data_IF_956692646991
#
_entry.id   IF_956692646991
#
_cell.length_a   1.000
_cell.length_b   1.000
_cell.length_c   1.000
_cell.angle_alpha   90.00
_cell.angle_beta   90.00
_cell.angle_gamma   90.00
#
_symmetry.space_group_name_H-M   'P 1'
#
loop_
_entity.id
_entity.type
_entity.pdbx_description
1 polymer ?
#
# COMPACT_ATOMS: atom_id res chain seq x y z
N UNK A 1 -13.19 -35.12 -8.52
CA UNK A 1 -11.91 -35.95 -7.53
C UNK A 1 -11.11 -34.86 -7.79
N UNK A 2 -10.64 -33.84 -6.77
CA UNK A 2 -9.80 -32.98 -6.17
C UNK A 2 -10.07 -31.83 -5.04
N UNK A 3 -10.09 -32.56 -4.03
CA UNK A 3 -10.98 -31.55 -2.93
C UNK A 3 -9.91 -32.31 -1.97
N UNK A 4 -8.86 -32.10 -1.88
CA UNK A 4 -8.08 -32.79 -0.83
C UNK A 4 -5.90 -31.88 -0.76
N UNK A 5 -6.49 -30.52 -0.74
CA UNK A 5 -4.68 -30.07 -0.18
C UNK A 5 -5.05 -28.41 0.62
N UNK A 6 -6.55 -28.47 0.98
CA UNK A 6 -6.53 -27.12 2.30
C UNK A 6 -6.26 -27.85 3.88
N UNK A 7 -6.36 -28.63 4.24
CA UNK A 7 -6.06 -29.59 5.38
C UNK A 7 -4.62 -29.56 5.77
N UNK A 8 -4.38 -28.47 6.97
CA UNK A 8 -2.87 -28.62 7.60
C UNK A 8 -1.75 -27.27 7.51
N UNK A 9 -2.93 -26.00 7.45
CA UNK A 9 -1.22 -24.74 7.33
C UNK A 9 -1.39 -24.17 9.10
N UNK A 10 -1.84 -25.00 9.82
CA UNK A 10 -2.14 -24.70 11.37
C UNK A 10 -0.83 -25.34 11.98
N UNK A 11 0.50 -25.57 11.78
CA UNK A 11 1.54 -25.87 12.33
C UNK A 11 2.63 -24.51 12.46
N UNK A 12 3.38 -24.83 13.45
CA UNK A 12 4.39 -23.74 13.98
C UNK A 12 5.13 -24.05 12.71
N UNK A 13 5.82 -22.71 11.50
CA UNK A 13 5.96 -22.72 10.47
C UNK A 13 7.58 -22.63 10.83
N UNK A 14 7.97 -22.22 11.90
CA UNK A 14 9.61 -22.45 11.79
C UNK A 14 9.82 -23.85 12.27
N UNK A 15 9.09 -24.56 12.85
CA UNK A 15 9.68 -25.75 13.13
C UNK A 15 9.61 -26.64 11.69
N UNK A 16 8.45 -26.56 10.79
CA UNK A 16 8.35 -27.14 9.38
C UNK A 16 9.80 -26.51 8.37
N UNK A 17 10.27 -24.96 8.91
CA UNK A 17 11.42 -25.01 8.22
C UNK A 17 12.77 -25.27 8.82
N UNK A 18 12.65 -25.49 10.10
CA UNK A 18 13.72 -26.37 10.66
C UNK A 18 13.96 -27.55 10.05
N UNK A 19 12.85 -28.55 9.71
CA UNK A 19 12.57 -30.09 9.62
C UNK A 19 13.23 -29.80 8.09
N UNK A 20 12.54 -28.89 7.44
CA UNK A 20 12.88 -29.16 5.85
C UNK A 20 14.17 -28.50 5.34
N UNK A 21 15.10 -27.85 6.25
CA UNK A 21 16.06 -27.08 5.82
C UNK A 21 16.82 -27.79 4.78
N UNK A 22 17.13 -29.11 5.48
CA UNK A 22 18.47 -29.97 4.93
C UNK A 22 17.80 -30.30 3.44
N UNK A 23 16.73 -30.30 2.83
CA UNK A 23 16.09 -31.17 1.93
C UNK A 23 15.96 -29.69 1.16
N UNK A 24 16.50 -28.45 1.29
CA UNK A 24 16.01 -27.40 0.70
C UNK A 24 17.66 -27.20 -0.32
N UNK A 25 17.27 -27.03 -1.53
CA UNK A 25 18.24 -25.96 -2.55
C UNK A 25 19.06 -25.29 -1.89
N UNK A 26 20.93 -25.49 -1.87
CA UNK A 26 21.74 -24.59 -1.68
C UNK A 26 21.42 -23.47 -1.62
N UNK A 27 20.58 -22.10 -2.73
CA UNK A 27 20.13 -20.67 -2.51
C UNK A 27 19.07 -21.00 -1.74
N UNK A 28 17.75 -22.02 -1.38
CA UNK A 28 16.77 -21.81 -0.81
C UNK A 28 16.83 -22.04 0.74
N UNK A 29 18.35 -22.95 0.93
CA UNK A 29 18.67 -22.60 2.43
C UNK A 29 19.39 -21.55 2.81
N UNK A 30 20.05 -20.82 2.36
CA UNK A 30 20.25 -19.31 2.46
C UNK A 30 19.10 -18.77 2.95
N UNK A 31 18.08 -18.42 2.04
CA UNK A 31 17.14 -17.72 2.64
C UNK A 31 16.48 -18.52 3.93
N UNK A 32 16.64 -20.01 3.89
CA UNK A 32 15.71 -20.53 5.24
C UNK A 32 16.80 -20.48 6.51
N UNK A 33 18.17 -20.08 6.50
CA UNK A 33 19.08 -20.04 7.58
C UNK A 33 18.89 -18.29 7.98
N UNK A 34 18.39 -17.47 7.26
CA UNK A 34 18.20 -16.11 6.89
C UNK A 34 16.98 -15.55 8.26
N UNK A 35 15.86 -16.57 7.57
CA UNK A 35 14.24 -16.69 8.08
C UNK A 35 14.76 -17.12 9.66
N UNK A 36 15.58 -18.05 10.01
CA UNK A 36 15.67 -18.47 11.51
C UNK A 36 16.27 -18.05 12.09
N UNK A 37 17.92 -17.30 11.82
CA UNK A 37 18.24 -16.82 12.63
C UNK A 37 17.71 -15.12 12.94
N UNK A 38 16.62 -14.38 12.39
CA UNK A 38 16.19 -13.52 13.11
C UNK A 38 14.56 -13.47 11.94
N UNK A 39 13.59 -14.36 12.82
CA UNK A 39 12.15 -14.90 11.74
C UNK A 39 11.43 -13.21 12.51
N UNK A 40 11.55 -12.39 13.64
CA UNK A 40 11.01 -11.27 13.59
C UNK A 40 11.34 -9.84 12.65
N UNK A 41 12.51 -10.19 12.51
CA UNK A 41 13.61 -8.79 11.25
C UNK A 41 12.86 -9.60 9.91
N UNK A 42 12.28 -10.78 9.99
CA UNK A 42 12.60 -10.93 7.99
C UNK A 42 10.32 -10.94 8.20
N UNK A 43 9.97 -10.27 9.42
CA UNK A 43 8.71 -10.19 8.98
C UNK A 43 8.60 -8.51 8.41
N UNK A 44 9.37 -7.85 8.91
CA UNK A 44 9.13 -5.84 8.40
C UNK A 44 9.84 -6.44 6.81
N UNK A 45 10.37 -7.40 6.14
CA UNK A 45 11.00 -7.19 5.35
C UNK A 45 10.04 -7.76 3.66
N UNK A 46 10.20 -7.12 2.67
CA UNK A 46 9.76 -7.24 1.61
C UNK A 46 10.16 -9.06 1.09
N UNK A 47 9.85 -9.56 0.19
CA UNK A 47 10.32 -10.50 -0.97
C UNK A 47 11.77 -9.72 -1.49
N UNK A 48 12.05 -8.83 -2.29
CA UNK A 48 13.01 -8.10 -2.59
C UNK A 48 14.01 -7.98 -1.62
N UNK A 49 13.66 -7.57 -0.77
CA UNK A 49 14.64 -7.49 0.81
C UNK A 49 15.30 -8.75 1.60
N UNK A 50 14.36 -9.61 1.22
CA UNK A 50 15.06 -11.09 2.03
C UNK A 50 15.78 -11.46 0.99
N UNK A 51 15.37 -11.70 -0.47
CA UNK A 51 16.05 -12.05 -1.67
C UNK A 51 17.51 -11.26 -1.42
N UNK A 52 17.62 -9.91 -1.38
CA UNK A 52 18.50 -9.05 -1.45
C UNK A 52 19.76 -9.38 -0.20
N UNK A 53 19.32 -9.64 0.77
CA UNK A 53 19.71 -9.94 2.31
C UNK A 53 20.62 -11.40 2.67
N UNK A 54 19.53 -12.27 1.86
CA UNK A 54 20.04 -13.57 1.18
C UNK A 54 20.95 -13.78 0.81
N UNK A 55 21.42 -12.97 -0.31
CA UNK A 55 22.57 -13.08 -1.31
C UNK A 55 22.01 -13.83 -2.47
N UNK A 56 20.13 -13.92 -3.03
CA UNK A 56 19.34 -14.76 -3.94
C UNK A 56 18.34 -13.85 -4.58
N UNK A 57 18.19 -14.54 -5.40
CA UNK A 57 17.46 -13.39 -6.60
C UNK A 57 16.08 -13.85 -5.89
N UNK A 58 14.75 -12.93 -6.61
CA UNK A 58 13.69 -12.76 -5.94
C UNK A 58 12.25 -14.24 -6.22
N UNK A 59 12.85 -14.44 -7.28
CA UNK A 59 12.41 -16.17 -7.91
C UNK A 59 12.78 -17.09 -6.82
N UNK A 60 13.89 -17.24 -6.87
CA UNK A 60 14.68 -17.83 -5.77
C UNK A 60 14.09 -17.79 -4.27
N UNK A 61 13.71 -16.71 -3.30
CA UNK A 61 12.81 -16.61 -2.55
C UNK A 61 11.68 -16.79 -2.38
N UNK A 62 10.79 -16.78 -3.80
CA UNK A 62 9.70 -17.40 -4.04
C UNK A 62 9.40 -18.81 -4.07
N UNK A 63 10.44 -19.16 -4.76
CA UNK A 63 10.61 -20.83 -4.90
C UNK A 63 10.73 -21.38 -3.33
N UNK A 64 11.45 -20.41 -2.32
CA UNK A 64 11.60 -21.00 -1.25
C UNK A 64 10.35 -20.87 -0.39
N UNK A 65 9.44 -20.28 -0.78
CA UNK A 65 8.21 -20.07 0.15
C UNK A 65 7.20 -21.45 -0.30
N UNK A 66 7.42 -21.50 -1.75
CA UNK A 66 6.24 -22.67 -2.26
C UNK A 66 6.94 -23.80 -1.72
N UNK A 67 8.30 -24.09 -1.15
CA UNK A 67 9.09 -25.26 -1.23
C UNK A 67 8.83 -25.69 0.33
N UNK A 68 8.48 -24.74 0.99
CA UNK A 68 7.35 -24.86 2.48
C UNK A 68 6.18 -24.73 2.23
N UNK A 69 5.59 -25.38 0.76
CA UNK A 69 3.85 -25.19 0.71
C UNK A 69 3.27 -24.17 0.90
N UNK A 70 4.10 -23.12 0.67
CA UNK A 70 2.79 -21.82 0.80
C UNK A 70 3.44 -21.22 -0.47
N UNK A 71 2.02 -20.48 -0.99
CA UNK A 71 1.62 -19.90 -2.32
C UNK A 71 2.87 -19.04 -3.11
N UNK A 72 3.02 -18.01 -1.62
CA UNK A 72 3.87 -16.51 -1.70
C UNK A 72 4.38 -16.29 -0.65
N UNK A 73 5.37 -15.32 -0.59
CA UNK A 73 5.56 -14.74 0.61
C UNK A 73 4.68 -13.64 1.23
N UNK A 74 3.68 -13.02 0.95
CA UNK A 74 2.33 -12.94 1.91
C UNK A 74 1.99 -13.86 3.08
N UNK A 75 1.31 -14.87 2.31
CA UNK A 75 0.91 -16.62 2.91
C UNK A 75 2.16 -16.93 3.72
N UNK A 76 3.69 -17.18 3.78
CA UNK A 76 4.44 -17.25 4.46
C UNK A 76 4.54 -16.51 5.56
N UNK A 77 4.56 -15.19 5.11
CA UNK A 77 4.44 -14.01 6.06
C UNK A 77 3.54 -13.99 7.58
N UNK A 78 2.58 -14.39 6.89
CA UNK A 78 1.56 -14.65 7.93
C UNK A 78 1.41 -15.75 8.98
N UNK A 79 2.23 -16.88 8.27
CA UNK A 79 2.07 -17.79 9.35
C UNK A 79 3.45 -18.02 9.83
N UNK A 80 4.63 -17.25 9.30
CA UNK A 80 5.49 -16.59 9.98
C UNK A 80 5.39 -16.09 11.73
N UNK A 81 4.52 -15.14 11.20
CA UNK A 81 3.68 -14.44 12.50
C UNK A 81 2.77 -15.29 13.53
N UNK A 82 1.86 -16.06 13.14
CA UNK A 82 1.36 -17.23 13.53
C UNK A 82 2.39 -18.03 14.48
N UNK A 83 3.83 -18.54 14.28
CA UNK A 83 4.11 -18.96 14.61
C UNK A 83 5.44 -18.47 15.68
N UNK A 84 5.20 -16.87 16.05
CA UNK A 84 5.93 -16.23 17.12
C UNK A 84 5.14 -16.29 18.11
N UNK A 85 5.92 -16.50 18.99
CA UNK A 85 5.19 -16.14 20.77
C UNK A 85 4.33 -14.83 20.74
N UNK A 86 3.01 -15.04 21.17
CA UNK A 86 2.22 -13.49 20.89
C UNK A 86 3.27 -12.22 21.61
N UNK A 87 2.94 -11.68 20.51
CA UNK A 87 3.95 -10.17 21.29
C UNK A 87 3.22 -9.20 20.58
N UNK A 88 3.14 -8.09 21.55
CA UNK A 88 2.15 -6.78 21.46
C UNK A 88 2.98 -6.16 19.64
N UNK A 89 4.35 -6.14 19.88
CA UNK A 89 5.00 -5.76 18.72
C UNK A 89 4.97 -5.99 17.78
N UNK A 90 3.41 -7.28 17.37
CA UNK A 90 3.43 -7.52 15.83
C UNK A 90 2.07 -6.90 15.66
N UNK A 91 1.25 -6.02 16.98
CA UNK A 91 0.30 -5.19 16.43
C UNK A 91 1.06 -3.92 16.09
N UNK A 92 2.28 -3.42 17.29
CA UNK A 92 2.79 -2.22 16.53
C UNK A 92 4.00 -2.19 17.36
N UNK A 93 5.17 -1.19 16.49
CA UNK A 93 7.07 -1.25 16.59
C UNK A 93 7.06 -0.54 18.22
N UNK A 94 8.07 -0.89 19.10
CA UNK A 94 8.35 -0.48 20.58
C UNK A 94 6.32 -0.68 21.85
N UNK A 95 5.54 -1.32 21.21
CA UNK A 95 4.65 -1.33 22.45
C UNK A 95 5.43 -2.97 23.01
N UNK A 96 4.79 -2.41 24.52
CA UNK A 96 4.67 -3.87 25.61
C UNK A 96 3.39 -4.20 26.66
N UNK A 97 3.52 -5.32 26.62
CA UNK A 97 2.13 -5.86 27.73
C UNK A 97 2.19 -4.68 29.05
N UNK A 98 3.32 -4.11 29.26
CA UNK A 98 3.31 -3.10 30.32
C UNK A 98 2.81 -1.91 30.19
N UNK A 99 2.63 -1.60 28.90
CA UNK A 99 2.57 -0.04 28.56
C UNK A 99 1.31 0.23 29.35
N UNK A 100 0.98 1.34 29.54
CA UNK A 100 -0.33 1.91 30.14
C UNK A 100 -0.43 2.45 28.75
N UNK A 101 -1.71 2.98 29.16
CA UNK A 101 -3.13 3.51 27.29
C UNK A 101 -2.16 4.24 27.31
N UNK A 102 -2.18 5.27 28.10
CA UNK A 102 -1.48 6.48 27.50
C UNK A 102 0.07 6.22 26.89
N UNK A 103 0.79 5.23 27.82
CA UNK A 103 2.21 5.17 27.15
C UNK A 103 1.50 5.05 25.47
N UNK A 104 1.16 3.70 25.48
CA UNK A 104 0.89 3.47 23.78
C UNK A 104 -0.25 4.53 23.54
N UNK A 105 -0.54 4.84 23.76
CA UNK A 105 -1.02 6.40 22.83
C UNK A 105 -0.43 7.19 22.27
N UNK A 106 0.63 7.44 23.28
CA UNK A 106 2.14 8.27 22.51
C UNK A 106 2.97 7.73 21.36
N UNK A 107 3.03 6.07 22.27
CA UNK A 107 3.78 5.58 21.16
C UNK A 107 3.48 5.11 19.46
N UNK A 108 2.31 5.37 19.44
CA UNK A 108 1.47 5.32 18.04
C UNK A 108 1.59 6.69 17.62
N UNK A 109 1.19 8.02 18.18
CA UNK A 109 1.60 9.20 17.99
C UNK A 109 3.13 9.57 17.41
N UNK A 110 3.92 8.83 18.02
CA UNK A 110 5.25 9.06 17.93
C UNK A 110 5.61 8.42 16.39
N UNK A 111 5.25 6.77 16.73
CA UNK A 111 5.41 6.38 15.45
C UNK A 111 5.06 6.60 13.66
N UNK A 112 3.66 7.64 14.06
CA UNK A 112 2.72 8.34 13.04
C UNK A 112 3.98 9.50 12.95
N UNK A 113 4.75 10.51 13.61
CA UNK A 113 5.25 11.59 13.49
C UNK A 113 6.37 10.81 12.52
N UNK A 114 7.48 9.63 12.95
CA UNK A 114 8.13 9.10 12.83
C UNK A 114 7.76 9.01 10.90
N UNK A 115 7.01 8.37 10.54
CA UNK A 115 6.48 7.79 9.20
C UNK A 115 6.39 9.34 8.41
N UNK A 116 5.99 10.48 9.09
CA UNK A 116 5.66 11.72 8.16
C UNK A 116 7.37 12.15 8.42
N UNK A 117 8.32 12.17 9.07
CA UNK A 117 9.28 13.01 8.90
C UNK A 117 10.47 12.18 8.07
N UNK A 118 10.22 10.64 8.09
CA UNK A 118 11.31 9.57 7.07
C UNK A 118 10.19 9.56 5.82
N UNK A 119 9.02 10.44 5.69
CA UNK A 119 8.41 10.53 3.70
C UNK A 119 8.62 11.74 3.67
N UNK A 120 8.97 12.99 4.19
CA UNK A 120 9.30 14.03 3.86
C UNK A 120 10.77 14.58 3.45
N UNK A 121 11.79 13.34 4.53
CA UNK A 121 13.37 13.08 4.16
C UNK A 121 13.69 12.32 2.56
N UNK A 122 12.78 11.79 2.07
CA UNK A 122 12.66 10.97 0.57
C UNK A 122 11.92 11.55 -0.49
N UNK A 123 10.85 12.39 -0.21
CA UNK A 123 10.52 13.35 -0.68
C UNK A 123 10.93 13.92 -2.04
N UNK A 124 10.77 12.43 -3.31
CA UNK A 124 11.56 13.64 -5.01
C UNK A 124 10.55 14.18 -5.37
N UNK A 125 11.24 15.87 -5.28
CA UNK A 125 10.33 17.25 -5.89
C UNK A 125 10.13 16.88 -7.69
N UNK A 126 11.00 16.28 -8.05
CA UNK A 126 10.47 16.05 -9.55
C UNK A 126 9.32 15.19 -9.72
N UNK A 127 9.37 14.03 -9.07
CA UNK A 127 8.62 12.94 -8.74
C UNK A 127 7.43 13.82 -8.76
N UNK A 128 7.13 14.69 -7.88
CA UNK A 128 6.19 14.78 -7.13
C UNK A 128 5.74 16.29 -8.02
N UNK A 129 6.11 16.90 -8.88
CA UNK A 129 5.83 17.77 -9.64
C UNK A 129 5.36 17.08 -11.06
N UNK A 130 5.84 15.85 -11.49
CA UNK A 130 5.45 15.25 -12.54
C UNK A 130 4.29 14.03 -11.84
N UNK A 131 3.53 14.14 -11.04
CA UNK A 131 2.10 13.39 -10.41
C UNK A 131 0.95 14.67 -10.23
N UNK A 132 1.85 15.82 -9.97
CA UNK A 132 1.06 17.06 -10.52
C UNK A 132 0.94 17.67 -11.99
N UNK A 133 1.25 16.94 -12.78
CA UNK A 133 1.43 17.25 -14.46
C UNK A 133 0.27 16.10 -14.86
N UNK A 134 0.79 15.16 -14.13
CA UNK A 134 -0.18 14.10 -14.33
C UNK A 134 -1.72 13.89 -14.26
N UNK A 135 -1.74 14.20 -13.13
CA UNK A 135 -3.15 14.29 -12.38
C UNK A 135 -4.04 16.17 -13.51
N UNK A 136 -3.15 16.70 -13.27
CA UNK A 136 -3.95 18.42 -14.11
C UNK A 136 -4.17 18.04 -15.09
N UNK A 137 -3.62 17.19 -16.29
CA UNK A 137 -3.52 17.10 -17.58
C UNK A 137 -4.41 16.30 -17.87
N UNK A 138 -4.73 14.91 -17.14
CA UNK A 138 -5.75 13.88 -17.39
C UNK A 138 -6.99 14.30 -17.87
N UNK A 139 -7.26 13.46 -19.14
CA UNK A 139 -8.54 14.23 -18.81
C UNK A 139 -10.02 13.32 -18.08
N UNK A 140 -9.63 11.97 -17.68
CA UNK A 140 -10.36 11.20 -16.94
C UNK A 140 -9.05 10.53 -15.56
N UNK A 141 -9.34 10.78 -14.39
CA UNK A 141 -8.48 9.81 -13.64
C UNK A 141 -9.63 8.59 -12.83
N UNK A 142 -8.75 7.57 -13.10
CA UNK A 142 -9.26 6.37 -12.08
C UNK A 142 -8.18 6.15 -11.44
N UNK A 143 -8.65 5.70 -10.01
CA UNK A 143 -7.71 6.20 -8.42
C UNK A 143 -8.34 4.17 -7.93
N UNK A 144 -6.98 3.73 -7.81
CA UNK A 144 -7.76 2.55 -7.24
C UNK A 144 -6.79 1.87 -6.12
N UNK A 145 -7.46 0.96 -4.98
CA UNK A 145 -6.77 0.71 -4.39
C UNK A 145 -7.52 -0.47 -3.80
N UNK A 146 -6.75 -1.86 -3.34
CA UNK A 146 -7.91 -2.98 -2.90
C UNK A 146 -7.17 -3.11 -1.21
N UNK A 147 -8.12 -3.64 -0.52
CA UNK A 147 -8.26 -4.21 0.82
C UNK A 147 -8.18 -2.58 1.47
N UNK A 148 -7.48 -2.62 2.69
CA UNK A 148 -6.82 -1.64 3.57
C UNK A 148 -6.09 0.04 2.73
N UNK A 149 -5.94 -0.30 1.26
CA UNK A 149 -5.22 1.01 0.34
C UNK A 149 -6.58 1.35 -0.09
N UNK A 150 -8.17 0.82 -0.14
CA UNK A 150 -9.21 1.43 -0.70
C UNK A 150 -9.26 2.66 -0.14
N UNK A 151 -9.69 2.81 1.66
CA UNK A 151 -9.77 3.94 1.94
C UNK A 151 -8.85 5.35 1.88
N UNK A 152 -8.20 5.19 1.31
CA UNK A 152 -7.03 6.06 0.60
C UNK A 152 -6.97 6.42 -0.74
N UNK A 153 -7.69 5.60 -1.15
CA UNK A 153 -8.02 5.80 -3.12
C UNK A 153 -9.14 6.55 -2.89
N UNK A 154 -10.40 6.47 -1.91
CA UNK A 154 -11.76 6.97 -1.52
C UNK A 154 -11.25 8.49 -1.14
N UNK A 155 -10.24 8.76 -0.17
CA UNK A 155 -9.81 9.83 0.25
C UNK A 155 -9.29 10.67 -0.77
N UNK A 156 -8.39 10.14 -1.66
CA UNK A 156 -7.93 10.98 -2.92
C UNK A 156 -9.01 11.48 -3.58
N UNK A 157 -9.80 10.50 -4.09
CA UNK A 157 -11.31 10.89 -4.98
C UNK A 157 -11.90 11.69 -3.97
N UNK A 158 -12.42 11.81 -3.06
CA UNK A 158 -13.12 12.96 -2.43
C UNK A 158 -12.21 14.15 -2.30
N UNK A 159 -10.72 14.08 -2.69
CA UNK A 159 -10.02 15.67 -2.53
C UNK A 159 -10.21 15.87 -4.06
N UNK A 160 -10.08 14.78 -4.95
CA UNK A 160 -10.12 15.60 -6.23
C UNK A 160 -11.17 16.02 -6.88
N UNK A 161 -12.37 15.57 -6.31
CA UNK A 161 -13.47 15.96 -6.85
C UNK A 161 -14.21 17.37 -6.91
N UNK A 162 -13.59 17.53 -5.25
CA UNK A 162 -13.89 19.32 -4.56
C UNK A 162 -12.64 20.18 -5.72
N UNK A 163 -11.83 19.40 -6.67
CA UNK A 163 -11.06 20.70 -7.70
C UNK A 163 -12.12 20.91 -9.16
N UNK A 164 -12.88 19.90 -8.92
CA UNK A 164 -13.82 19.50 -10.46
C UNK A 164 -12.82 18.79 -11.35
N UNK A 165 -11.75 17.83 -10.49
CA UNK A 165 -11.33 16.97 -12.26
C UNK A 165 -12.27 15.96 -11.63
N UNK A 166 -12.42 15.26 -13.29
CA UNK A 166 -13.24 14.02 -13.62
C UNK A 166 -11.98 13.01 -13.42
N UNK A 167 -12.48 12.47 -12.17
CA UNK A 167 -12.00 11.13 -11.12
C UNK A 167 -13.31 10.02 -10.80
N UNK A 168 -12.56 8.96 -11.12
CA UNK A 168 -14.00 7.58 -10.40
C UNK A 168 -12.49 6.75 -9.30
N UNK A 169 -13.42 6.22 -8.20
CA UNK A 169 -12.63 5.84 -7.47
C UNK A 169 -13.24 4.42 -7.26
N UNK A 170 -12.22 3.23 -7.81
CA UNK A 170 -12.33 1.57 -7.75
C UNK A 170 -11.61 0.58 -7.07
N UNK A 171 -12.64 0.45 -5.92
CA UNK A 171 -11.58 -1.11 -5.35
C UNK A 171 -11.84 -2.23 -5.34
N UNK A 172 -12.76 -2.60 -5.77
CA UNK A 172 -12.71 -4.48 -6.96
C UNK A 172 -11.73 -4.61 -7.74
N UNK A 173 -10.95 -5.43 -7.57
CA UNK A 173 -9.65 -5.52 -8.05
C UNK A 173 -10.46 -6.09 -9.99
N UNK A 174 -11.54 -6.81 -9.73
CA UNK A 174 -12.06 -7.14 -11.78
C UNK A 174 -12.84 -5.73 -12.44
N UNK A 175 -12.84 -5.13 -11.35
CA UNK A 175 -13.82 -3.70 -12.01
C UNK A 175 -12.67 -3.10 -12.30
N UNK A 176 -11.39 -2.84 -11.71
CA UNK A 176 -10.59 -1.81 -12.07
C UNK A 176 -9.90 -2.45 -13.63
N UNK A 177 -9.83 -3.97 -13.94
CA UNK A 177 -9.16 -4.20 -15.19
C UNK A 177 -10.30 -3.86 -16.00
N UNK A 178 -11.50 -3.93 -15.77
CA UNK A 178 -12.53 -4.02 -16.86
C UNK A 178 -12.69 -2.21 -16.93
N UNK A 179 -12.48 -1.42 -15.94
CA UNK A 179 -12.14 0.23 -16.19
C UNK A 179 -11.20 0.16 -16.93
N UNK A 180 -10.05 0.00 -16.75
CA UNK A 180 -8.70 0.32 -17.02
C UNK A 180 -8.78 -0.20 -18.50
N UNK A 181 -9.23 -1.03 -18.98
CA UNK A 181 -9.17 -2.02 -20.24
C UNK A 181 -9.85 -0.55 -21.45
N UNK A 182 -10.88 0.18 -21.32
CA UNK A 182 -11.30 0.86 -21.60
C UNK A 182 -11.52 2.65 -21.66
N UNK A 183 -10.21 2.65 -20.86
CA UNK A 183 -9.10 3.88 -20.67
C UNK A 183 -8.53 4.69 -21.97
N UNK A 184 -8.32 5.42 -22.01
CA UNK A 184 -7.39 6.34 -23.50
C UNK A 184 -6.11 6.57 -22.66
N UNK A 185 -5.24 7.11 -23.72
CA UNK A 185 -3.60 7.62 -23.65
C UNK A 185 -3.81 8.98 -22.83
N UNK A 186 -4.66 9.37 -22.51
CA UNK A 186 -5.44 11.17 -21.98
C UNK A 186 -5.45 11.27 -20.68
N UNK A 187 -5.82 9.45 -20.47
CA UNK A 187 -6.58 9.58 -19.15
C UNK A 187 -5.55 8.75 -18.31
N UNK A 188 -5.95 8.88 -16.56
CA UNK A 188 -4.31 8.14 -15.68
C UNK A 188 -5.34 7.66 -15.07
N UNK A 189 -4.27 6.18 -14.76
CA UNK A 189 -4.82 5.17 -14.02
C UNK A 189 -3.52 5.95 -12.35
N UNK A 190 -4.27 5.85 -11.44
CA UNK A 190 -3.27 5.97 -9.92
C UNK A 190 -3.92 4.83 -9.16
N UNK A 191 -2.49 3.84 -8.79
CA UNK A 191 -3.07 3.01 -7.97
C UNK A 191 -1.93 2.83 -6.42
N UNK A 192 -2.98 3.04 -5.85
CA UNK A 192 -2.12 2.97 -4.22
C UNK A 192 -2.23 1.41 -3.70
N UNK A 193 -0.73 0.65 -3.59
CA UNK A 193 -0.34 0.37 -3.07
C UNK A 193 0.61 0.10 -1.55
N UNK A 194 0.45 -0.18 -0.64
CA UNK A 194 1.42 0.00 0.44
C UNK A 194 2.61 -0.32 0.23
N UNK A 195 3.00 -1.93 -0.18
CA UNK A 195 4.10 -3.28 -0.20
C UNK A 195 3.63 -2.99 -1.98
N UNK A 196 3.28 -2.34 -2.99
CA UNK A 196 3.41 -2.72 -4.36
C UNK A 196 3.81 -4.39 -4.91
N UNK A 197 3.94 -5.29 -3.98
CA UNK A 197 3.83 -6.63 -4.21
C UNK A 197 2.85 -7.03 -4.52
N UNK A 198 1.05 -6.75 -4.08
CA UNK A 198 0.25 -7.46 -4.33
C UNK A 198 -0.01 -7.53 -5.96
N UNK A 199 -0.75 -8.83 -6.29
CA UNK A 199 -0.82 -9.16 -7.69
C UNK A 199 -2.06 -8.22 -8.29
N UNK A 200 -3.30 -8.17 -7.80
CA UNK A 200 -4.30 -7.07 -7.66
C UNK A 200 -3.50 -5.91 -8.51
N UNK A 201 -3.15 -5.13 -7.79
CA UNK A 201 -2.88 -3.38 -8.23
C UNK A 201 -1.83 -3.51 -9.14
N UNK A 202 -0.72 -4.75 -9.61
CA UNK A 202 0.32 -4.86 -10.56
C UNK A 202 -0.40 -5.24 -11.71
N UNK A 203 -1.50 -5.98 -11.82
CA UNK A 203 -1.99 -6.30 -12.84
C UNK A 203 -2.70 -4.97 -13.64
N UNK A 204 -3.77 -4.68 -12.63
CA UNK A 204 -4.44 -3.49 -13.14
C UNK A 204 -2.85 -2.31 -13.29
N UNK A 205 -2.24 -1.93 -13.04
CA UNK A 205 -1.18 -1.05 -13.65
C UNK A 205 -0.21 -1.65 -15.19
N UNK A 206 -0.41 -3.16 -14.87
CA UNK A 206 -0.24 -3.81 -15.94
C UNK A 206 -1.15 -3.45 -17.41
N UNK A 207 -2.25 -3.70 -17.12
CA UNK A 207 -3.17 -3.22 -17.90
C UNK A 207 -3.56 -2.13 -18.40
N UNK A 208 -2.83 -1.30 -17.85
CA UNK A 208 -3.03 0.71 -17.92
C UNK A 208 -1.60 0.57 -18.79
N UNK A 209 -0.28 0.25 -18.89
CA UNK A 209 0.93 0.16 -19.51
C UNK A 209 0.58 -0.54 -21.31
N UNK A 210 -0.49 -1.45 -21.41
CA UNK A 210 -0.95 -2.44 -22.70
C UNK A 210 -1.78 -1.08 -22.99
N UNK A 211 -2.71 -0.62 -22.71
CA UNK A 211 -3.72 0.58 -23.23
C UNK A 211 -2.65 1.94 -23.01
N UNK A 212 -1.36 2.03 -23.20
CA UNK A 212 -0.64 3.09 -22.71
C UNK A 212 -1.15 3.99 -22.06
N UNK A 213 -1.75 3.82 -21.18
CA UNK A 213 -2.74 5.31 -20.13
C UNK A 213 -1.29 5.39 -19.11
N UNK A 214 -0.98 6.08 -18.54
CA UNK A 214 -0.07 6.91 -17.78
C UNK A 214 -0.36 6.37 -16.08
N UNK A 215 0.66 5.28 -15.64
CA UNK A 215 0.23 5.10 -13.97
C UNK A 215 1.15 6.14 -13.00
N UNK A 216 0.22 6.52 -12.13
CA UNK A 216 0.74 7.15 -10.76
C UNK A 216 0.96 6.33 -9.57
N UNK A 217 1.79 5.75 -8.63
CA UNK A 217 1.94 4.90 -8.41
C UNK A 217 2.49 5.78 -6.66
N UNK A 218 1.45 5.41 -5.42
CA UNK A 218 1.67 5.31 -4.47
C UNK A 218 2.31 4.69 -3.58
N UNK A 219 3.14 3.89 -3.23
CA UNK A 219 3.72 2.83 -2.42
C UNK A 219 4.87 3.19 -1.26
N UNK A 220 4.65 2.52 -0.68
CA UNK A 220 6.20 2.27 0.62
C UNK A 220 7.18 1.33 -0.06
N UNK A 221 7.44 1.04 -1.31
CA UNK A 221 8.60 0.04 -1.43
C UNK A 221 8.73 0.66 -2.57
N UNK A 222 10.25 1.49 -3.14
CA UNK A 222 10.55 1.73 -4.39
C UNK A 222 10.98 0.76 -5.37
N UNK A 223 11.38 -0.27 -4.70
CA UNK A 223 11.54 -1.61 -5.45
C UNK A 223 10.72 -2.86 -5.75
N UNK A 224 9.22 -2.23 -5.91
CA UNK A 224 8.40 -3.11 -5.51
C UNK A 224 8.08 -3.43 -7.52
N UNK A 225 7.76 -4.56 -7.74
CA UNK A 225 7.02 -5.06 -9.29
C UNK A 225 6.44 -3.70 -9.51
N UNK A 226 4.91 -3.10 -8.77
CA UNK A 226 4.27 -2.32 -9.50
C UNK A 226 5.10 -0.88 -9.16
N UNK A 227 6.09 -0.86 -8.40
CA UNK A 227 6.66 0.68 -8.69
C UNK A 227 7.53 0.75 -10.32
N UNK A 228 8.33 -0.40 -10.51
CA UNK A 228 9.07 -0.61 -11.45
C UNK A 228 8.24 -0.78 -12.67
N UNK A 229 6.99 -0.51 -12.94
CA UNK A 229 6.37 -0.41 -13.71
C UNK A 229 5.20 0.61 -14.13
N UNK A 230 5.48 1.80 -13.28
CA UNK A 230 5.12 3.22 -12.80
C UNK A 230 5.44 3.96 -13.93
N UNK A 231 5.14 5.01 -14.03
CA UNK A 231 5.48 6.18 -15.06
C UNK A 231 5.73 7.07 -14.01
N UNK A 232 5.15 7.37 -12.52
CA UNK A 232 5.81 8.08 -11.46
C UNK A 232 5.42 7.40 -10.43
N UNK A 233 6.22 7.38 -9.43
CA UNK A 233 5.88 6.68 -8.05
C UNK A 233 6.26 8.29 -6.99
N UNK A 234 5.16 8.23 -6.00
CA UNK A 234 5.56 8.69 -4.66
C UNK A 234 5.35 7.75 -3.16
N UNK A 235 6.65 7.87 -2.79
CA UNK A 235 7.01 6.98 -1.91
C UNK A 235 6.31 7.12 -0.01
N UNK A 236 5.62 6.58 0.19
CA UNK A 236 5.43 6.72 1.43
C UNK A 236 5.78 5.89 2.78
N UNK A 237 6.90 6.36 3.04
CA UNK A 237 7.61 5.45 4.20
C UNK A 237 7.10 4.98 5.18
N UNK A 238 7.19 4.23 5.78
CA UNK A 238 6.87 3.73 7.38
C UNK A 238 7.82 2.58 7.67
N UNK A 239 8.52 3.18 8.93
CA UNK A 239 9.41 1.72 10.27
C UNK A 239 8.58 0.96 10.23
N UNK A 240 7.22 0.60 10.38
CA UNK A 240 6.34 -0.47 10.94
C UNK A 240 6.74 -1.57 10.40
N UNK A 241 6.49 -2.49 11.28
CA UNK A 241 6.50 -4.11 10.50
C UNK A 241 5.70 -4.86 10.10
N UNK A 242 4.49 -4.49 10.15
CA UNK A 242 3.21 -5.46 9.62
C UNK A 242 3.17 -3.88 8.31
N UNK A 243 2.94 -4.93 7.23
CA UNK A 243 2.17 -4.09 5.76
C UNK A 243 0.47 -3.04 5.81
N UNK A 244 0.20 -3.55 6.70
CA UNK A 244 -1.48 -2.87 7.07
C UNK A 244 -1.14 -2.30 7.91
N UNK A 245 -0.05 -1.49 8.98
CA UNK A 245 -0.20 -0.21 9.84
C UNK A 245 -0.57 0.80 9.58
N UNK A 246 -1.58 1.44 10.06
CA UNK A 246 -1.94 2.92 10.68
C UNK A 246 -0.68 4.04 9.99
N UNK A 247 0.37 4.05 10.46
CA UNK A 247 0.75 5.38 10.40
C UNK A 247 1.89 5.37 8.94
N UNK A 248 1.79 4.28 7.89
CA UNK A 248 2.14 3.90 6.78
C UNK A 248 1.26 4.98 5.90
N UNK A 249 -0.14 4.88 6.45
CA UNK A 249 -1.66 5.68 6.01
C UNK A 249 -1.87 7.49 5.75
N UNK A 250 -0.95 7.01 7.52
CA UNK A 250 -1.44 8.89 7.85
C UNK A 250 -0.01 9.53 6.83
N UNK A 251 1.09 9.04 6.02
CA UNK A 251 2.03 9.67 5.60
C UNK A 251 1.59 9.65 4.09
N UNK A 252 0.65 8.73 3.83
CA UNK A 252 -0.04 8.45 2.10
C UNK A 252 -0.95 9.79 2.38
N UNK A 253 -1.99 9.37 3.62
CA UNK A 253 -2.83 11.03 3.41
C UNK A 253 -1.94 11.64 3.04
N UNK A 254 -0.83 12.98 3.87
CA UNK A 254 -0.39 13.32 3.74
C UNK A 254 0.16 13.75 2.29
N UNK A 255 0.97 12.80 1.58
CA UNK A 255 1.07 13.16 -0.02
C UNK A 255 -0.45 13.11 -0.13
N UNK A 256 -1.61 12.82 -0.38
CA UNK A 256 -1.90 12.74 -0.93
C UNK A 256 -3.08 14.50 -0.86
N UNK A 257 -2.70 14.82 0.41
CA UNK A 257 -3.13 15.99 0.82
C UNK A 257 -2.42 17.22 0.35
N UNK A 258 -0.67 16.98 0.04
CA UNK A 258 -0.07 18.10 -0.13
C UNK A 258 -0.10 17.83 -1.76
N UNK A 259 -0.46 17.36 -2.60
CA UNK A 259 -0.95 16.47 -3.84
C UNK A 259 -2.17 17.74 -4.38
N UNK A 260 -3.50 17.68 -3.50
CA UNK A 260 -4.72 18.28 -3.60
C UNK A 260 -4.18 19.68 -3.03
N UNK A 261 -3.99 20.34 -1.78
CA UNK A 261 -3.20 21.58 -2.22
C UNK A 261 -2.24 22.41 -2.82
N UNK A 262 -1.31 21.44 -3.69
CA UNK A 262 -0.45 22.50 -5.10
C UNK A 262 -1.34 22.16 -5.99
N UNK A 263 -2.47 21.10 -6.35
CA UNK A 263 -3.59 21.75 -7.54
C UNK A 263 -4.58 22.63 -6.89
N UNK A 264 -5.00 22.80 -6.17
CA UNK A 264 -5.64 23.83 -5.59
C UNK A 264 -5.22 25.51 -5.98
N UNK A 265 -3.84 25.45 -5.47
CA UNK A 265 -2.83 26.38 -5.68
C UNK A 265 -3.16 26.47 -6.98
N UNK A 266 -2.70 25.70 -8.07
CA UNK A 266 -2.55 26.02 -9.54
C UNK A 266 -3.32 26.42 -10.11
N UNK A 267 -4.86 26.25 -9.62
CA UNK A 267 -6.39 27.44 -10.05
C UNK A 267 -7.19 27.55 -9.16
N UNK A 268 -6.44 28.62 -8.34
CA UNK A 268 -7.40 29.20 -6.70
C UNK A 268 -8.64 29.44 -6.84
N UNK A 269 -9.30 29.87 -7.97
CA UNK A 269 -10.07 30.85 -8.16
C UNK A 269 -10.83 29.73 -8.71
N UNK A 270 -10.77 28.67 -9.18
CA UNK A 270 -12.02 27.77 -9.93
C UNK A 270 -11.58 26.88 -8.56
N UNK A 271 -10.78 26.77 -7.80
CA UNK A 271 -11.09 25.51 -6.57
C UNK A 271 -12.21 26.00 -5.46
N UNK A 272 -11.79 27.85 -5.44
CA UNK A 272 -12.72 28.29 -4.30
C UNK A 272 -14.02 28.44 -4.77
N UNK A 273 -14.36 28.60 -6.23
CA UNK A 273 -15.65 28.60 -6.44
C UNK A 273 -16.28 27.52 -6.59
N UNK A 274 -15.57 25.94 -7.04
CA UNK A 274 -16.11 24.94 -6.87
C UNK A 274 -16.12 24.33 -5.16
N UNK A 275 -15.62 24.71 -3.87
CA UNK A 275 -16.00 24.96 -2.82
C UNK A 275 -17.07 25.29 -2.37
N UNK A 276 -17.51 26.85 -3.08
CA UNK A 276 -18.20 27.80 -2.96
C UNK A 276 -19.72 26.88 -3.53
N UNK A 277 -19.54 25.97 -4.54
CA UNK A 277 -20.98 25.15 -5.48
C UNK A 277 -21.41 24.09 -4.64
N UNK A 278 -19.99 23.04 -4.32
CA UNK A 278 -20.39 21.86 -3.03
C UNK A 278 -20.90 22.45 -1.73
N UNK A 279 -20.43 23.41 -1.14
CA UNK A 279 -20.98 24.40 -0.10
C UNK A 279 -22.79 24.45 0.49
N UNK A 280 -22.62 25.10 -0.95
CA UNK A 280 -24.48 25.89 -0.99
C UNK A 280 -25.34 23.98 -1.25
N UNK A 281 -24.64 23.44 -2.06
CA UNK A 281 -25.34 21.85 -2.51
C UNK A 281 -25.39 20.80 -1.46
N UNK A 282 -24.91 21.09 -0.42
CA UNK A 282 -24.53 20.58 1.06
C UNK A 282 -25.51 20.92 2.14
N UNK A 283 -25.85 22.55 1.98
CA UNK A 283 -26.11 23.29 2.98
C UNK A 283 -28.32 22.67 2.14
N UNK A 284 -28.29 22.77 0.83
CA UNK A 284 -29.41 22.02 0.15
C UNK A 284 -29.95 20.42 1.10
N UNK A 285 -29.26 19.67 1.41
CA UNK A 285 -28.86 18.59 1.34
C UNK A 285 -29.25 18.13 3.22
N UNK A 286 -29.23 19.10 3.92
CA UNK A 286 -29.25 19.25 5.43
C UNK A 286 -30.91 19.72 5.59
N UNK A 287 -31.36 18.88 6.31
CA UNK A 287 -32.75 19.55 6.15
C UNK A 287 -32.89 19.53 8.32
N UNK A 288 -32.13 20.43 8.31
CA UNK A 288 -32.28 21.07 10.03
C UNK A 288 -32.52 22.42 9.85
N UNK A 289 -34.10 22.45 9.87
CA UNK A 289 -34.52 23.72 10.37
C UNK A 289 -34.84 22.88 11.72
N UNK A 290 -34.55 23.53 12.45
CA UNK A 290 -34.92 23.33 14.20
C UNK A 290 -36.35 23.88 14.13
N UNK A 291 -37.53 23.48 14.49
CA UNK A 291 -38.65 23.44 14.78
C UNK A 291 -38.78 24.42 15.62
N UNK A 292 -39.79 25.71 14.98
CA UNK A 292 -40.15 27.04 15.21
C UNK A 292 -40.89 26.17 16.66
N UNK A 293 -40.73 26.10 17.89
CA UNK A 293 -41.40 25.72 19.26
C UNK A 293 -41.81 27.04 19.93
#
# INVERSE_FOLDING_TARGET
>A
MDQQHHAGLGGDTLARLRSLLPSLSPAESKVGQFVLADPREVIRMTLAEIAQQSGVSDATALRFCRSLGYEGWLEFKIALVQSLPHSPQLIHNGVSEEDSPGSLARKVLMGSKQALDDTLSILDIDAFQAALQLLSNARSILITGVGTSGPMAHEMHNRLIRLGLNCQVQTDSYLQVMQVALLRPEDLVVVISQTGESDDPYRTALEARQARVPVLCITGNALSPLASISDVVLLSVSQESMPETISSRIAQYALIHALYICLAMNSMDQAIENERIIWNALMRKTPFQAGEA
#
